data_IF_842233517128
#
_entry.id   IF_842233517128
#
_cell.length_a   1.000
_cell.length_b   1.000
_cell.length_c   1.000
_cell.angle_alpha   90.00
_cell.angle_beta   90.00
_cell.angle_gamma   90.00
#
_symmetry.space_group_name_H-M   'P 1'
#
loop_
_entity.id
_entity.type
_entity.pdbx_description
1 polymer ?
#
# COMPACT_ATOMS: atom_id res chain seq x y z
N UNK A 1 4.24 13.79 -11.43
CA UNK A 1 4.64 12.61 -10.98
C UNK A 1 3.34 12.08 -11.23
N UNK A 2 3.66 11.13 -12.74
CA UNK A 2 2.44 10.18 -12.88
C UNK A 2 2.16 9.61 -12.29
N UNK A 3 1.40 9.37 -11.00
CA UNK A 3 0.56 7.90 -10.31
C UNK A 3 -0.08 7.25 -11.09
N UNK A 4 0.83 6.19 -12.03
CA UNK A 4 0.10 5.13 -12.89
C UNK A 4 -0.61 4.04 -11.88
N UNK A 5 -1.55 3.81 -11.23
CA UNK A 5 -2.02 2.76 -10.36
C UNK A 5 -3.42 2.23 -11.13
N UNK A 6 -3.70 0.72 -10.45
CA UNK A 6 -4.38 -0.11 -11.26
C UNK A 6 -6.00 -0.13 -10.71
N UNK A 7 -6.62 -0.69 -11.55
CA UNK A 7 -8.29 -1.30 -11.53
C UNK A 7 -8.23 -2.71 -10.57
N UNK A 8 -8.23 -2.62 -9.42
CA UNK A 8 -8.95 -3.70 -8.97
C UNK A 8 -9.99 -3.89 -8.94
N UNK A 9 -10.17 -5.60 -9.13
CA UNK A 9 -10.99 -5.58 -9.51
C UNK A 9 -11.40 -6.54 -7.85
N UNK A 10 -12.35 -5.95 -7.47
CA UNK A 10 -12.64 -6.53 -5.86
C UNK A 10 -14.41 -7.74 -5.55
N UNK A 11 -13.51 -8.50 -4.85
CA UNK A 11 -14.60 -9.82 -4.00
C UNK A 11 -14.52 -9.32 -2.64
N UNK A 12 -15.94 -8.90 -2.26
CA UNK A 12 -16.28 -8.51 -0.88
C UNK A 12 -16.16 -9.57 0.22
N UNK A 13 -15.46 -10.12 1.18
CA UNK A 13 -15.53 -11.04 1.94
C UNK A 13 -15.49 -10.73 3.35
N UNK A 14 -16.64 -11.38 4.00
CA UNK A 14 -17.32 -10.53 5.64
C UNK A 14 -16.39 -10.77 6.59
N UNK A 15 -15.57 -9.72 7.36
CA UNK A 15 -14.66 -10.22 8.28
C UNK A 15 -15.38 -10.81 9.92
N UNK A 16 -14.38 -11.81 10.28
CA UNK A 16 -14.77 -12.23 11.95
C UNK A 16 -13.66 -11.79 12.77
N UNK A 17 -13.73 -11.85 13.97
CA UNK A 17 -12.86 -11.05 14.98
C UNK A 17 -11.93 -11.23 14.93
N UNK A 18 -10.81 -10.68 15.82
CA UNK A 18 -9.12 -10.66 15.84
C UNK A 18 -8.85 -10.88 17.19
N UNK A 19 -7.69 -11.94 16.77
CA UNK A 19 -7.20 -12.32 18.15
C UNK A 19 -5.87 -11.29 18.64
N UNK A 20 -5.55 -11.95 20.07
CA UNK A 20 -5.03 -10.94 20.65
C UNK A 20 -3.13 -10.46 20.04
N UNK A 21 -3.18 -9.40 20.76
CA UNK A 21 -1.62 -9.29 20.70
C UNK A 21 -0.11 -9.75 20.86
N UNK A 22 0.17 -10.01 20.17
CA UNK A 22 1.60 -11.18 20.41
C UNK A 22 2.91 -10.20 20.21
N UNK A 23 3.14 -9.38 21.49
CA UNK A 23 4.69 -8.82 20.99
C UNK A 23 5.82 -9.25 20.65
N UNK A 24 6.12 -10.18 20.13
CA UNK A 24 7.34 -10.60 19.41
C UNK A 24 7.00 -10.36 17.88
N UNK A 25 5.52 -9.83 17.39
CA UNK A 25 5.37 -9.68 16.08
C UNK A 25 5.85 -8.08 15.43
N UNK A 26 6.46 -8.54 14.37
CA UNK A 26 6.97 -6.98 13.48
C UNK A 26 5.89 -6.44 12.68
N UNK A 27 4.60 -6.55 13.57
CA UNK A 27 3.18 -5.77 13.35
C UNK A 27 2.81 -5.29 14.59
N UNK A 28 3.87 -4.04 14.86
CA UNK A 28 3.03 -3.32 15.61
C UNK A 28 2.97 -1.45 15.18
N UNK A 29 2.23 -0.79 15.96
CA UNK A 29 1.85 0.50 15.82
C UNK A 29 3.01 1.34 15.14
N UNK A 30 4.42 1.18 15.51
CA UNK A 30 5.21 2.44 14.83
C UNK A 30 5.93 1.36 13.63
N UNK A 31 5.83 -0.07 13.61
CA UNK A 31 6.24 -0.37 12.70
C UNK A 31 5.44 -0.50 11.41
N UNK A 32 3.97 -0.56 11.85
CA UNK A 32 3.13 0.16 10.48
C UNK A 32 3.40 1.61 10.30
N UNK A 33 3.56 2.57 11.55
CA UNK A 33 3.95 4.17 10.72
C UNK A 33 4.73 4.17 9.75
N UNK A 34 6.13 3.44 10.28
CA UNK A 34 6.97 3.87 9.27
C UNK A 34 6.89 2.67 8.19
N UNK A 35 5.63 1.73 8.03
CA UNK A 35 5.90 1.20 6.55
C UNK A 35 5.15 2.45 5.74
N UNK A 36 3.98 2.78 6.31
CA UNK A 36 3.42 3.94 5.81
C UNK A 36 4.62 5.06 4.68
N UNK A 37 4.91 5.91 5.96
CA UNK A 37 5.28 6.58 5.36
C UNK A 37 6.63 6.39 5.00
N UNK A 38 6.99 5.42 4.81
CA UNK A 38 8.32 5.08 4.03
C UNK A 38 7.73 4.93 2.47
N UNK A 39 6.47 4.01 2.57
CA UNK A 39 5.75 4.24 0.89
C UNK A 39 6.01 5.23 0.56
N UNK A 40 4.78 6.05 1.63
CA UNK A 40 4.71 7.94 0.96
C UNK A 40 5.97 8.33 0.23
N UNK A 41 6.97 8.18 0.30
CA UNK A 41 8.52 8.91 0.32
C UNK A 41 8.70 8.22 -1.82
N UNK A 42 8.24 7.38 -1.93
CA UNK A 42 7.84 6.55 -3.17
C UNK A 42 6.02 7.01 -4.07
N UNK A 43 5.68 7.16 -3.02
CA UNK A 43 4.26 7.52 -3.70
C UNK A 43 4.45 9.55 -4.00
N UNK A 44 4.99 10.19 -2.67
CA UNK A 44 4.52 11.82 -3.03
C UNK A 44 6.29 12.18 -2.30
N UNK A 45 7.16 11.56 -2.76
CA UNK A 45 8.76 12.32 -2.14
C UNK A 45 8.68 13.08 -0.77
N UNK A 46 7.85 12.29 0.13
CA UNK A 46 7.89 12.91 1.59
C UNK A 46 7.25 11.42 2.71
N UNK A 47 7.44 12.22 3.59
CA UNK A 47 7.10 11.21 4.95
C UNK A 47 5.53 11.64 5.36
N UNK A 48 4.97 12.54 4.42
CA UNK A 48 3.74 13.26 5.21
C UNK A 48 2.40 12.43 4.68
N UNK A 49 1.55 13.03 5.29
CA UNK A 49 0.24 11.53 4.96
C UNK A 49 -0.74 13.00 4.13
N UNK A 50 -0.53 13.54 3.16
CA UNK A 50 -1.75 14.66 2.44
C UNK A 50 -2.87 13.83 2.40
N UNK A 51 -3.62 14.41 3.87
CA UNK A 51 -4.86 14.05 4.24
C UNK A 51 -6.23 15.00 2.72
N UNK A 52 -5.26 15.71 2.89
CA UNK A 52 -6.02 17.22 1.81
C UNK A 52 -6.14 17.41 0.41
N UNK A 53 -5.05 16.22 0.13
CA UNK A 53 -4.74 16.42 -1.23
C UNK A 53 -6.14 16.05 -1.73
N UNK A 54 -6.80 16.62 -3.07
CA UNK A 54 -7.39 16.51 -3.81
C UNK A 54 -7.25 18.02 -5.46
N UNK A 55 -6.93 16.65 -6.49
CA UNK A 55 -6.88 17.07 -7.67
C UNK A 55 -6.96 16.15 -8.96
N UNK A 56 -8.14 17.06 -9.97
CA UNK A 56 -8.40 15.63 -11.61
C UNK A 56 -6.60 15.84 -12.14
N UNK A 57 -5.98 15.11 -12.21
CA UNK A 57 -4.55 15.02 -12.61
C UNK A 57 -4.46 14.41 -14.28
N UNK A 58 -5.89 14.77 -14.58
CA UNK A 58 -6.25 14.67 -15.99
C UNK A 58 -5.67 12.58 -16.67
N UNK A 59 -5.95 11.67 -15.67
CA UNK A 59 -5.27 10.72 -16.08
C UNK A 59 -6.71 9.23 -15.90
N UNK A 60 -7.74 9.93 -16.28
CA UNK A 60 -8.35 9.33 -16.81
C UNK A 60 -9.32 8.20 -15.48
N UNK A 61 -9.06 9.16 -13.93
CA UNK A 61 -9.21 8.38 -12.76
C UNK A 61 -10.07 9.73 -12.60
N UNK A 62 -10.32 10.73 -12.72
CA UNK A 62 -11.74 11.92 -12.08
C UNK A 62 -10.92 12.52 -11.21
N UNK A 63 -11.04 12.49 -9.93
CA UNK A 63 -10.30 13.24 -8.96
C UNK A 63 -9.48 12.72 -8.14
N UNK A 64 -8.48 12.39 -7.74
CA UNK A 64 -7.44 11.80 -6.99
C UNK A 64 -7.39 12.57 -5.66
N UNK A 65 -7.35 11.64 -4.53
CA UNK A 65 -7.36 12.63 -2.97
C UNK A 65 -6.99 11.72 -2.13
N UNK A 66 -6.65 12.45 -1.15
CA UNK A 66 -6.29 12.18 0.37
C UNK A 66 -4.88 11.18 0.39
N UNK A 67 -4.58 10.39 1.19
CA UNK A 67 -3.40 9.94 1.60
C UNK A 67 -3.18 8.74 0.28
N UNK A 68 -4.20 8.00 0.27
CA UNK A 68 -3.85 7.01 -1.09
C UNK A 68 -4.01 6.92 -2.03
N UNK A 69 -3.97 8.24 -2.62
CA UNK A 69 -4.17 8.60 -4.19
C UNK A 69 -6.18 8.45 -4.34
N UNK A 70 -7.40 8.16 -3.45
CA UNK A 70 -8.11 7.69 -3.48
C UNK A 70 -9.06 8.34 -5.09
N UNK A 71 -9.74 7.35 -5.65
CA UNK A 71 -9.95 8.02 -7.48
C UNK A 71 -11.69 7.77 -7.07
N UNK A 72 -12.69 8.89 -8.10
CA UNK A 72 -13.53 8.97 -8.14
C UNK A 72 -14.29 7.97 -9.10
N UNK A 73 -13.37 7.41 -10.07
CA UNK A 73 -13.47 6.80 -11.16
C UNK A 73 -12.82 5.28 -10.59
N UNK A 74 -12.13 5.20 -9.24
CA UNK A 74 -12.30 3.94 -9.55
C UNK A 74 -12.78 3.16 -7.64
N UNK A 75 -14.20 3.87 -7.35
CA UNK A 75 -14.77 3.33 -6.65
C UNK A 75 -14.18 4.06 -4.56
N UNK A 76 -13.05 4.07 -4.79
CA UNK A 76 -12.71 4.17 -3.56
C UNK A 76 -12.40 5.58 -2.70
N UNK A 77 -12.49 6.34 -3.58
CA UNK A 77 -13.49 7.98 -3.16
C UNK A 77 -14.24 7.99 -2.82
N UNK A 78 -15.31 6.98 -3.05
CA UNK A 78 -16.51 6.75 -2.76
C UNK A 78 -16.57 5.91 -1.37
N UNK A 79 -16.00 5.39 -1.17
CA UNK A 79 -15.80 4.13 0.43
C UNK A 79 -15.29 4.81 1.05
N UNK A 80 -14.63 6.49 1.00
CA UNK A 80 -13.97 7.36 1.87
C UNK A 80 -15.26 7.94 2.23
N UNK A 81 -15.88 8.42 1.34
CA UNK A 81 -17.18 9.46 1.65
C UNK A 81 -18.55 8.77 2.10
N UNK A 82 -19.10 7.30 2.31
CA UNK A 82 -19.64 6.25 2.58
C UNK A 82 -19.37 6.05 4.10
N UNK A 83 -17.08 6.02 4.45
CA UNK A 83 -17.06 5.51 5.60
C UNK A 83 -16.72 7.11 6.32
N UNK A 84 -17.03 8.05 5.86
CA UNK A 84 -17.15 9.17 6.97
C UNK A 84 -18.76 9.26 7.26
N UNK A 85 -19.94 9.52 6.26
CA UNK A 85 -20.97 9.23 6.54
C UNK A 85 -21.28 8.54 7.86
N UNK A 86 -21.14 6.98 7.98
CA UNK A 86 -21.46 6.39 9.16
C UNK A 86 -20.68 7.13 10.32
N UNK A 87 -19.59 7.75 10.15
CA UNK A 87 -18.44 8.28 11.69
C UNK A 87 -19.47 9.84 11.74
N UNK A 88 -20.51 9.98 10.84
CA UNK A 88 -20.83 11.71 11.16
C UNK A 88 -22.33 11.42 11.30
N UNK A 89 -23.38 10.39 11.25
CA UNK A 89 -24.53 10.20 11.32
C UNK A 89 -25.13 10.10 10.26
N UNK A 90 -24.62 10.22 9.38
CA UNK A 90 -25.23 9.80 7.84
C UNK A 90 -25.27 11.04 7.15
N UNK A 91 -25.34 12.41 7.51
CA UNK A 91 -25.28 13.73 6.62
C UNK A 91 -24.00 14.35 6.64
N UNK A 92 -23.68 14.85 6.13
CA UNK A 92 -22.69 15.32 6.22
C UNK A 92 -22.10 16.40 5.13
N UNK A 93 -20.97 17.12 4.16
CA UNK A 93 -20.72 17.91 3.78
C UNK A 93 -20.06 17.20 2.25
N UNK A 94 -20.32 16.06 1.80
CA UNK A 94 -20.07 14.82 0.89
C UNK A 94 -21.46 14.87 0.26
N UNK A 95 -22.83 14.98 1.20
CA UNK A 95 -23.85 14.32 0.81
C UNK A 95 -24.56 14.66 -0.44
N UNK A 96 -24.35 15.62 -1.24
CA UNK A 96 -24.88 16.68 -2.01
C UNK A 96 -23.97 15.91 -3.48
N UNK A 97 -23.18 15.23 -2.97
CA UNK A 97 -22.33 14.42 -3.94
C UNK A 97 -22.77 13.14 -4.35
N UNK A 98 -23.57 12.31 -3.17
CA UNK A 98 -23.85 10.52 -3.23
C UNK A 98 -24.31 10.01 -4.55
N UNK A 99 -25.17 11.08 -4.98
CA UNK A 99 -25.35 10.30 -6.30
C UNK A 99 -24.61 10.53 -7.18
N UNK A 100 -23.94 11.54 -7.67
CA UNK A 100 -22.87 11.69 -8.70
C UNK A 100 -21.34 10.30 -8.35
N UNK A 101 -21.33 10.59 -7.47
CA UNK A 101 -20.15 9.44 -6.74
C UNK A 101 -20.81 8.24 -7.19
N UNK A 102 -21.24 7.74 -6.06
CA UNK A 102 -22.11 6.30 -6.64
C UNK A 102 -22.34 5.96 -7.89
N UNK A 103 -22.75 6.40 -8.83
CA UNK A 103 -23.10 6.66 -10.41
C UNK A 103 -21.31 6.36 -11.20
N UNK A 104 -20.64 7.53 -10.84
CA UNK A 104 -18.94 6.87 -11.52
C UNK A 104 -18.30 5.95 -10.45
N UNK A 105 -18.56 5.69 -9.19
CA UNK A 105 -17.97 4.10 -8.78
C UNK A 105 -18.27 3.05 -9.31
N UNK A 106 -19.50 3.31 -9.75
CA UNK A 106 -20.16 1.98 -10.69
C UNK A 106 -19.92 1.76 -11.88
N UNK A 107 -19.49 2.78 -12.66
CA UNK A 107 -19.14 2.80 -14.93
C UNK A 107 -17.97 3.34 -14.40
N UNK A 108 -16.87 3.06 -13.50
CA UNK A 108 -15.75 3.57 -13.69
C UNK A 108 -15.50 5.01 -14.56
N UNK A 109 -16.49 6.00 -14.22
CA UNK A 109 -16.37 7.27 -15.16
C UNK A 109 -15.46 7.95 -14.51
N UNK A 110 -14.53 8.83 -15.12
CA UNK A 110 -13.56 10.08 -15.05
C UNK A 110 -14.22 11.75 -15.35
N UNK A 111 -15.49 11.76 -15.22
CA UNK A 111 -16.44 12.76 -15.20
C UNK A 111 -15.95 13.70 -13.88
N UNK A 112 -15.74 14.48 -13.93
CA UNK A 112 -16.00 15.40 -12.76
C UNK A 112 -17.30 16.25 -12.57
N UNK A 113 -17.70 16.42 -13.53
CA UNK A 113 -19.75 16.98 -13.90
C UNK A 113 -20.05 16.94 -12.19
N UNK A 114 -21.21 17.82 -11.83
CA UNK A 114 -22.12 17.64 -10.52
C UNK A 114 -20.92 17.24 -9.51
N UNK A 115 -19.63 17.56 -9.65
CA UNK A 115 -18.61 17.26 -8.50
C UNK A 115 -17.95 18.50 -8.52
N UNK A 116 -18.84 19.75 -7.93
CA UNK A 116 -18.54 21.20 -8.29
C UNK A 116 -17.69 21.35 -6.44
N UNK A 117 -16.61 22.01 -6.38
CA UNK A 117 -16.48 22.07 -4.94
C UNK A 117 -16.29 21.13 -4.47
N UNK A 118 -15.80 19.41 -4.76
CA UNK A 118 -15.42 18.18 -4.17
C UNK A 118 -13.99 18.47 -3.66
N UNK A 119 -13.15 19.17 -4.48
CA UNK A 119 -12.01 19.16 -3.75
C UNK A 119 -11.86 20.12 -2.50
N UNK A 120 -12.47 21.44 -2.75
CA UNK A 120 -12.60 22.21 -1.77
C UNK A 120 -13.07 21.86 -0.56
N UNK A 121 -14.09 20.93 -0.31
CA UNK A 121 -14.69 20.22 0.80
C UNK A 121 -13.54 18.97 1.24
N UNK A 122 -13.13 18.14 0.37
CA UNK A 122 -12.13 17.59 0.84
C UNK A 122 -10.96 17.90 1.44
N UNK A 123 -10.41 19.12 0.90
CA UNK A 123 -8.86 19.89 1.47
C UNK A 123 -9.64 20.25 3.04
N UNK A 124 -10.65 21.36 3.02
CA UNK A 124 -10.93 21.44 4.15
C UNK A 124 -11.10 20.33 5.14
N UNK A 125 -11.90 19.25 4.72
CA UNK A 125 -11.82 18.22 6.31
C UNK A 125 -10.91 17.70 6.19
N UNK A 126 -9.85 17.75 5.35
CA UNK A 126 -8.36 17.07 5.64
C UNK A 126 -7.58 17.56 6.35
N UNK A 127 -7.83 19.11 6.39
CA UNK A 127 -6.68 19.72 6.99
C UNK A 127 -7.27 19.38 8.35
N UNK A 128 -8.44 19.73 8.90
CA UNK A 128 -9.10 19.66 10.11
C UNK A 128 -9.96 18.81 10.93
N UNK A 129 -10.85 17.59 10.14
CA UNK A 129 -11.69 16.79 10.59
C UNK A 129 -11.19 15.11 11.10
N UNK A 130 -10.87 15.36 12.02
CA UNK A 130 -10.42 14.21 12.90
C UNK A 130 -10.89 12.58 12.04
N UNK A 131 -12.31 12.83 11.71
CA UNK A 131 -13.25 11.44 11.32
C UNK A 131 -13.04 11.68 9.63
N UNK A 132 -12.82 12.34 9.13
CA UNK A 132 -12.49 12.27 7.61
C UNK A 132 -11.18 11.38 7.49
N UNK A 133 -10.48 12.05 8.32
CA UNK A 133 -8.90 11.51 8.33
C UNK A 133 -8.63 9.75 8.92
N UNK A 134 -9.55 9.92 9.65
CA UNK A 134 -9.96 8.28 9.98
C UNK A 134 -10.83 7.97 9.22
N UNK A 135 -11.71 7.99 8.63
CA UNK A 135 -12.24 7.41 7.35
C UNK A 135 -10.98 7.41 5.93
N UNK A 136 -10.52 8.00 6.06
CA UNK A 136 -9.51 7.59 4.98
C UNK A 136 -8.31 6.75 5.40
N UNK A 137 -8.24 6.98 6.81
CA UNK A 137 -6.96 5.67 7.39
C UNK A 137 -7.72 4.41 7.17
N UNK A 138 -8.98 4.39 7.45
CA UNK A 138 -9.49 2.98 7.61
C UNK A 138 -10.20 2.80 6.29
N UNK A 139 -10.21 3.27 5.06
CA UNK A 139 -10.64 2.84 3.44
C UNK A 139 -8.85 2.25 3.03
N UNK A 140 -7.93 2.96 3.19
CA UNK A 140 -6.84 2.70 3.24
C UNK A 140 -6.03 1.34 4.07
N UNK A 141 -6.36 1.37 5.01
CA UNK A 141 -6.61 0.07 5.72
C UNK A 141 -7.16 -1.04 5.25
N UNK A 142 -8.08 -0.99 4.72
CA UNK A 142 -8.93 -1.98 4.48
C UNK A 142 -8.78 -2.52 3.13
N UNK A 143 -8.01 -1.49 2.11
CA UNK A 143 -7.98 -1.94 0.67
C UNK A 143 -6.31 -2.06 0.54
N UNK A 144 -5.26 -1.57 0.79
CA UNK A 144 -4.46 -1.76 0.77
C UNK A 144 -3.64 -2.65 1.88
N UNK A 145 -3.49 -1.87 2.98
CA UNK A 145 -3.16 -2.84 4.41
C UNK A 145 -3.19 -3.88 4.48
N UNK A 146 -3.98 -4.39 4.77
CA UNK A 146 -4.77 -5.56 5.57
C UNK A 146 -4.16 -6.66 4.55
N UNK A 147 -4.75 -6.29 3.41
CA UNK A 147 -4.41 -7.38 2.26
C UNK A 147 -3.44 -7.75 2.21
N UNK A 148 -2.27 -6.94 2.31
CA UNK A 148 -0.97 -7.21 2.66
C UNK A 148 -0.59 -7.87 3.58
N UNK A 149 -1.05 -7.31 4.70
CA UNK A 149 -0.38 -7.92 5.87
C UNK A 149 -1.03 -9.46 6.06
N UNK A 150 -2.28 -9.90 5.22
CA UNK A 150 -3.00 -11.16 5.25
C UNK A 150 -1.92 -11.91 4.86
N UNK A 151 -1.21 -11.54 3.52
CA UNK A 151 -0.71 -12.20 2.93
C UNK A 151 0.76 -12.62 3.42
N UNK A 152 1.78 -11.42 4.58
CA UNK A 152 2.33 -11.73 5.48
C UNK A 152 2.03 -12.73 6.69
N UNK A 153 1.24 -12.66 7.15
CA UNK A 153 0.71 -13.52 8.33
C UNK A 153 0.46 -14.88 7.71
N UNK A 154 -0.11 -15.21 6.44
CA UNK A 154 -0.17 -16.89 5.83
C UNK A 154 1.52 -17.56 5.34
N UNK A 155 2.41 -16.67 5.03
CA UNK A 155 3.24 -16.51 4.92
C UNK A 155 4.52 -16.63 6.39
N UNK A 156 3.85 -16.44 7.89
CA UNK A 156 4.73 -16.32 8.61
C UNK A 156 5.54 -15.24 9.09
N UNK A 157 5.33 -14.31 8.13
CA UNK A 157 6.47 -13.27 8.31
C UNK A 157 6.24 -12.61 9.62
N UNK A 158 7.53 -12.15 10.63
CA UNK A 158 7.83 -11.89 11.74
C UNK A 158 8.43 -10.55 11.77
N UNK A 159 8.85 -10.56 10.80
CA UNK A 159 9.76 -9.16 10.79
C UNK A 159 9.38 -7.93 10.14
N UNK A 160 9.08 -6.50 10.77
CA UNK A 160 9.00 -5.32 10.19
C UNK A 160 9.15 -5.24 8.59
N UNK A 161 10.16 -5.33 8.46
CA UNK A 161 10.81 -5.07 6.92
C UNK A 161 10.31 -5.70 6.12
N UNK A 162 9.76 -7.12 6.50
CA UNK A 162 9.45 -7.67 5.80
C UNK A 162 7.73 -7.76 5.29
N UNK A 163 6.97 -7.16 6.47
CA UNK A 163 5.73 -6.79 6.34
C UNK A 163 5.30 -5.83 5.35
N UNK A 164 6.20 -4.69 5.92
CA UNK A 164 6.55 -3.22 5.13
C UNK A 164 6.34 -3.65 3.97
N UNK A 165 7.16 -4.29 3.19
CA UNK A 165 7.47 -4.40 1.80
C UNK A 165 6.62 -5.21 1.16
N UNK A 166 6.15 -6.02 1.95
CA UNK A 166 5.01 -6.61 1.05
C UNK A 166 3.56 -5.69 0.85
N UNK A 167 3.18 -4.62 1.99
CA UNK A 167 2.97 -2.90 1.80
C UNK A 167 3.15 -2.53 0.89
N UNK A 168 4.18 -2.28 0.84
CA UNK A 168 4.77 -1.40 -0.20
C UNK A 168 4.58 -1.84 -2.05
N UNK A 169 4.50 -3.14 -1.77
CA UNK A 169 4.49 -4.27 -3.44
C UNK A 169 2.99 -3.74 -3.41
N UNK A 170 1.93 -4.42 -2.72
CA UNK A 170 0.82 -4.25 -2.79
C UNK A 170 0.13 -2.98 -3.01
N UNK A 171 1.03 -1.89 -2.35
CA UNK A 171 0.24 -0.57 -2.93
C UNK A 171 0.88 -0.15 -4.32
N UNK A 172 2.09 -0.58 -5.18
CA UNK A 172 2.16 -0.26 -6.68
C UNK A 172 1.42 -1.48 -7.52
N UNK A 173 1.67 -2.90 -7.27
CA UNK A 173 0.98 -4.14 -7.65
C UNK A 173 -0.21 -4.60 -7.49
N UNK A 174 -0.77 -4.05 -6.31
CA UNK A 174 -1.80 -4.65 -6.05
C UNK A 174 -1.58 -5.99 -5.62
N UNK A 175 -2.51 -6.24 -4.81
CA UNK A 175 -2.23 -7.81 -3.86
C UNK A 175 -3.16 -9.04 -4.72
N UNK A 176 -3.44 -8.80 -5.80
CA UNK A 176 -3.66 -9.87 -6.70
C UNK A 176 -2.82 -11.16 -7.04
N UNK A 177 -3.53 -12.22 -7.64
CA UNK A 177 -2.74 -13.18 -8.34
C UNK A 177 -1.94 -13.09 -9.61
N UNK A 178 -2.56 -11.93 -10.40
CA UNK A 178 -1.85 -11.96 -11.50
C UNK A 178 0.03 -12.16 -11.59
N UNK A 179 0.08 -12.16 -12.66
CA UNK A 179 1.78 -12.30 -12.86
C UNK A 179 2.58 -11.53 -12.29
N UNK A 180 1.98 -9.98 -12.09
CA UNK A 180 3.04 -8.61 -11.80
C UNK A 180 2.48 -8.29 -10.01
N UNK A 181 1.65 -9.13 -9.87
CA UNK A 181 0.67 -8.58 -8.75
C UNK A 181 1.22 -9.34 -7.18
N UNK A 182 1.39 -8.90 -6.22
CA UNK A 182 1.78 -9.21 -4.57
C UNK A 182 1.52 -10.55 -4.51
N UNK A 183 0.35 -10.93 -4.83
CA UNK A 183 0.45 -12.61 -4.34
C UNK A 183 1.03 -13.27 -5.72
N UNK A 184 1.12 -12.80 -7.21
CA UNK A 184 1.96 -13.75 -8.12
C UNK A 184 4.02 -13.62 -7.96
N UNK A 185 4.25 -12.42 -6.82
CA UNK A 185 5.23 -11.97 -7.03
C UNK A 185 5.91 -13.39 -5.82
N UNK A 186 5.13 -13.32 -4.87
CA UNK A 186 5.12 -13.88 -3.58
C UNK A 186 5.34 -15.58 -4.47
N UNK A 187 4.34 -16.35 -4.63
CA UNK A 187 4.40 -17.79 -5.53
C UNK A 187 5.65 -17.50 -5.90
N UNK A 188 5.91 -16.78 -7.14
CA UNK A 188 7.22 -17.01 -8.29
C UNK A 188 8.33 -16.75 -7.27
N UNK A 189 8.87 -16.14 -5.56
CA UNK A 189 9.22 -16.48 -5.28
C UNK A 189 9.30 -17.71 -3.69
N UNK A 190 8.57 -18.00 -3.91
CA UNK A 190 8.39 -19.33 -2.96
C UNK A 190 9.22 -20.48 -3.75
N UNK A 191 8.82 -20.47 -5.17
CA UNK A 191 8.73 -21.54 -5.77
C UNK A 191 10.21 -21.45 -6.48
N UNK A 192 11.10 -20.53 -6.08
CA UNK A 192 12.40 -20.46 -5.97
C UNK A 192 13.44 -21.18 -4.98
N UNK A 193 12.73 -21.48 -3.77
CA UNK A 193 13.48 -22.34 -2.91
C UNK A 193 13.52 -23.29 -2.91
N UNK A 194 14.03 -24.45 -2.82
CA UNK A 194 14.43 -26.18 -3.68
C UNK A 194 15.15 -26.80 -2.19
N UNK A 195 15.55 -26.19 -1.32
CA UNK A 195 16.10 -26.63 -0.49
C UNK A 195 16.63 -25.63 1.14
N UNK A 196 16.59 -25.68 2.44
CA UNK A 196 16.40 -25.29 2.90
C UNK A 196 18.19 -24.11 3.05
N UNK A 197 17.47 -22.51 3.72
CA UNK A 197 18.26 -21.28 3.37
C UNK A 197 18.44 -21.05 4.74
N UNK A 198 19.90 -20.87 4.71
CA UNK A 198 20.01 -20.40 6.20
C UNK A 198 20.07 -18.73 6.13
N UNK A 199 19.91 -17.55 7.12
CA UNK A 199 20.31 -16.57 6.97
C UNK A 199 20.36 -15.98 8.65
N UNK A 200 20.48 -14.48 8.81
CA UNK A 200 20.64 -14.36 10.19
C UNK A 200 19.86 -13.92 11.20
N UNK A 201 18.52 -13.88 10.52
CA UNK A 201 17.13 -13.28 10.99
C UNK A 201 16.69 -13.71 12.69
N UNK A 202 17.06 -14.98 12.67
CA UNK A 202 16.13 -15.64 13.45
C UNK A 202 14.67 -15.78 13.43
N UNK A 203 14.05 -15.82 12.18
CA UNK A 203 12.95 -16.43 12.30
C UNK A 203 13.47 -17.53 10.98
N UNK A 204 12.72 -18.12 10.95
CA UNK A 204 12.43 -19.17 9.88
C UNK A 204 11.17 -19.34 9.62
N UNK A 205 10.54 -19.27 7.97
CA UNK A 205 9.72 -19.90 7.42
C UNK A 205 9.44 -21.15 6.86
N UNK A 206 8.13 -21.81 6.49
CA UNK A 206 8.03 -23.13 6.02
C UNK A 206 7.72 -22.80 4.29
N UNK A 207 8.37 -23.15 3.34
CA UNK A 207 8.17 -22.63 2.18
C UNK A 207 8.43 -24.00 1.03
N UNK A 208 7.76 -24.53 0.68
CA UNK A 208 7.79 -25.60 0.04
C UNK A 208 8.02 -26.48 0.78
N UNK A 209 8.05 -27.20 2.14
CA UNK A 209 8.86 -28.58 2.82
C UNK A 209 10.25 -27.61 3.54
N UNK A 210 10.70 -26.95 2.98
CA UNK A 210 12.10 -26.16 3.23
C UNK A 210 11.93 -25.44 4.66
N UNK A 211 13.37 -25.18 5.08
CA UNK A 211 13.39 -24.12 6.30
C UNK A 211 14.01 -23.22 5.95
N UNK A 212 13.42 -21.88 5.98
CA UNK A 212 13.68 -20.65 4.84
C UNK A 212 14.02 -19.60 5.88
N UNK A 213 15.25 -19.10 6.30
CA UNK A 213 15.39 -17.64 7.12
C UNK A 213 14.88 -16.88 6.30
N UNK A 214 13.67 -15.89 7.15
CA UNK A 214 12.95 -14.36 6.38
C UNK A 214 13.61 -13.61 5.46
N UNK A 215 15.28 -13.35 6.17
CA UNK A 215 15.68 -12.56 5.58
C UNK A 215 16.20 -13.23 4.42
N UNK A 216 16.77 -14.37 4.19
CA UNK A 216 16.78 -15.07 2.57
C UNK A 216 15.71 -15.09 1.63
N UNK A 217 14.60 -15.03 2.05
CA UNK A 217 13.13 -15.22 1.91
C UNK A 217 13.25 -13.35 1.52
N UNK A 218 13.11 -12.51 2.12
CA UNK A 218 12.74 -11.47 1.73
C UNK A 218 13.84 -10.97 0.29
N UNK A 219 15.03 -10.69 0.77
CA UNK A 219 16.20 -10.97 -0.15
C UNK A 219 15.79 -11.18 -1.86
N UNK A 220 15.27 -12.44 -1.60
CA UNK A 220 14.87 -13.39 -2.90
C UNK A 220 13.57 -12.63 -3.49
N UNK A 221 12.58 -12.17 -2.88
CA UNK A 221 11.82 -11.43 -3.22
C UNK A 221 11.76 -9.99 -3.48
N UNK A 222 13.10 -9.39 -3.06
CA UNK A 222 13.36 -8.09 -3.65
C UNK A 222 13.90 -8.05 -4.73
N UNK A 223 14.47 -9.51 -5.44
CA UNK A 223 15.01 -9.85 -6.27
C UNK A 223 14.21 -10.19 -7.58
N UNK A 224 13.10 -10.90 -7.39
CA UNK A 224 11.81 -10.88 -7.96
C UNK A 224 11.23 -10.07 -7.98
N UNK A 225 10.85 -9.00 -7.46
CA UNK A 225 9.86 -7.91 -7.25
C UNK A 225 10.99 -6.98 -8.82
N UNK A 226 12.33 -6.47 -8.18
CA UNK A 226 13.46 -5.72 -9.23
C UNK A 226 13.28 -6.24 -10.51
N UNK A 227 13.14 -7.85 -10.66
CA UNK A 227 13.34 -8.07 -12.30
C UNK A 227 11.49 -8.09 -12.48
N UNK A 228 10.76 -8.00 -12.05
CA UNK A 228 9.26 -7.43 -12.63
C UNK A 228 9.23 -6.39 -12.64
N UNK A 229 9.39 -5.25 -12.40
CA UNK A 229 9.40 -3.79 -12.57
C UNK A 229 10.47 -3.40 -13.89
N UNK A 230 11.50 -4.22 -13.83
CA UNK A 230 12.05 -3.81 -15.15
C UNK A 230 11.54 -4.95 -15.96
N UNK A 231 10.96 -5.89 -15.91
CA UNK A 231 10.08 -6.61 -17.40
C UNK A 231 8.75 -7.37 -16.81
N UNK A 232 7.82 -6.30 -16.68
CA UNK A 232 6.52 -6.84 -16.28
C UNK A 232 5.87 -7.45 -17.06
N UNK A 233 5.19 -8.17 -16.64
CA UNK A 233 4.27 -9.34 -17.58
C UNK A 233 3.23 -9.09 -18.09
N UNK A 234 2.34 -8.09 -17.57
CA UNK A 234 1.05 -7.84 -17.82
C UNK A 234 1.22 -6.50 -18.46
N UNK A 235 0.18 -6.66 -19.98
CA UNK A 235 0.47 -5.57 -20.70
C UNK A 235 0.44 -4.21 -20.29
N UNK A 236 -0.93 -3.79 -19.50
CA UNK A 236 -0.44 -2.54 -19.04
C UNK A 236 -0.17 -2.22 -18.52
N UNK A 237 1.21 -2.74 -17.80
CA UNK A 237 2.76 -2.20 -17.03
C UNK A 237 3.71 -2.19 -17.85
N UNK A 238 4.01 -2.53 -18.81
CA UNK A 238 5.11 -2.57 -20.04
C UNK A 238 5.30 -0.93 -20.47
N UNK A 239 4.58 0.07 -20.16
CA UNK A 239 4.68 1.34 -20.62
C UNK A 239 6.02 1.67 -20.24
N UNK A 240 6.84 0.91 -19.39
CA UNK A 240 7.95 1.70 -18.74
C UNK A 240 8.26 2.55 -17.35
N UNK A 241 7.47 2.83 -16.77
CA UNK A 241 7.04 3.51 -15.52
C UNK A 241 7.62 3.11 -14.35
N UNK A 242 7.34 1.90 -14.51
CA UNK A 242 7.81 0.76 -13.25
C UNK A 242 9.15 0.95 -13.22
N UNK A 243 10.16 1.08 -14.40
CA UNK A 243 11.51 0.81 -14.04
C UNK A 243 11.99 2.10 -13.21
N UNK A 244 11.61 3.01 -13.57
CA UNK A 244 11.92 4.28 -12.76
C UNK A 244 11.62 4.55 -11.13
N UNK A 245 10.92 3.28 -10.75
CA UNK A 245 10.65 3.39 -9.30
C UNK A 245 11.16 2.63 -8.56
N UNK A 246 12.84 2.27 -9.24
CA UNK A 246 13.20 0.58 -8.49
C UNK A 246 13.91 1.15 -7.15
N UNK A 247 14.17 2.39 -6.96
CA UNK A 247 14.65 2.84 -5.24
C UNK A 247 13.51 2.37 -4.36
N UNK A 248 12.30 2.61 -4.81
CA UNK A 248 11.65 1.59 -3.01
C UNK A 248 11.92 0.04 -3.01
N UNK A 249 12.73 -0.19 -3.78
CA UNK A 249 13.58 -1.89 -3.96
C UNK A 249 14.43 -1.81 -3.28
N UNK A 250 15.21 -1.07 -3.69
CA UNK A 250 16.41 -0.48 -2.96
C UNK A 250 16.96 0.26 -1.84
N UNK A 251 15.85 0.30 -1.62
CA UNK A 251 15.89 1.20 -0.10
C UNK A 251 15.81 0.20 0.99
N UNK A 252 14.68 -0.81 0.69
CA UNK A 252 14.43 -2.49 1.39
C UNK A 252 16.40 -2.65 1.45
N UNK A 253 16.94 -3.25 0.14
CA UNK A 253 17.89 -3.62 0.22
C UNK A 253 18.87 -3.02 1.23
N UNK A 254 19.00 -1.70 1.26
CA UNK A 254 19.47 -0.56 1.75
C UNK A 254 19.42 -1.20 3.52
N UNK A 255 18.49 -1.17 4.02
CA UNK A 255 17.66 -1.85 5.14
C UNK A 255 18.33 -3.04 6.18
N UNK A 256 18.01 -3.70 4.77
CA UNK A 256 18.65 -5.26 5.25
C UNK A 256 19.98 -5.05 5.21
N UNK A 257 20.69 -4.82 4.61
CA UNK A 257 22.16 -4.41 4.17
C UNK A 257 22.31 -3.60 5.71
N UNK A 258 21.58 -3.05 6.64
CA UNK A 258 21.96 -2.14 7.65
C UNK A 258 21.65 -3.01 9.27
N UNK A 259 21.26 -4.28 8.73
CA UNK A 259 20.02 -4.94 10.12
C UNK A 259 19.08 -4.54 10.62
N UNK A 260 18.22 -3.63 9.63
CA UNK A 260 17.42 -3.36 10.28
C UNK A 260 16.14 -4.10 10.10
N UNK A 261 15.59 -5.11 11.08
CA UNK A 261 14.49 -5.98 10.25
C UNK A 261 13.51 -5.72 11.30
N UNK A 262 13.50 -5.66 12.39
CA UNK A 262 12.88 -5.13 13.11
C UNK A 262 12.44 -3.23 13.69
N UNK A 263 11.45 -2.65 13.69
CA UNK A 263 11.37 -1.34 13.42
C UNK A 263 10.67 -1.09 15.07
N UNK A 264 11.20 -0.30 16.36
CA UNK A 264 10.69 0.48 17.10
C UNK A 264 10.41 1.48 17.93
N UNK A 265 11.31 2.39 16.67
CA UNK A 265 11.45 3.90 16.52
C UNK A 265 11.71 4.23 15.35
N UNK A 266 12.76 4.29 14.33
CA UNK A 266 13.25 4.56 13.67
C UNK A 266 13.75 3.46 12.56
N UNK A 267 13.79 4.03 11.55
CA UNK A 267 14.57 2.85 10.10
C UNK A 267 15.30 3.89 9.59
N UNK A 268 16.39 3.78 8.99
CA UNK A 268 17.34 4.61 7.70
C UNK A 268 16.72 3.85 6.56
N UNK A 269 16.19 4.66 5.59
CA UNK A 269 15.73 4.42 4.28
C UNK A 269 16.77 4.65 3.18
N UNK A 270 16.63 4.62 1.81
CA UNK A 270 16.75 5.68 0.77
C UNK A 270 15.19 6.29 0.13
N UNK A 271 15.74 7.50 -0.19
CA UNK A 271 14.44 8.24 -1.01
C UNK A 271 14.39 8.04 -2.67
N UNK A 272 14.06 8.68 -3.40
CA UNK A 272 13.51 8.58 -5.04
C UNK A 272 14.88 8.64 -5.70
N UNK A 273 16.00 9.23 -4.66
CA UNK A 273 17.05 10.17 -5.79
C UNK A 273 18.57 9.14 -4.80
N UNK A 274 17.97 8.12 -3.90
CA UNK A 274 19.09 7.42 -3.56
C UNK A 274 19.77 7.70 -2.38
N UNK A 275 19.16 9.19 -1.65
CA UNK A 275 19.70 9.39 -0.41
C UNK A 275 19.38 8.77 0.90
N UNK A 276 20.01 8.84 1.51
CA UNK A 276 19.67 8.06 2.91
C UNK A 276 18.56 9.02 3.77
N UNK A 277 17.38 8.82 4.51
CA UNK A 277 16.57 9.48 5.30
C UNK A 277 16.52 8.83 6.07
N UNK A 278 16.30 8.95 7.55
CA UNK A 278 15.51 8.51 8.71
C UNK A 278 14.51 8.94 9.26
N UNK A 279 13.62 7.48 8.94
CA UNK A 279 12.04 7.94 9.11
C UNK A 279 11.76 7.49 10.52
N UNK A 280 10.73 8.16 11.42
CA UNK A 280 10.60 7.98 12.45
C UNK A 280 8.99 7.97 12.66
N UNK A 281 8.16 6.60 13.75
CA UNK A 281 7.44 6.93 14.29
C UNK A 281 7.92 7.61 15.95
#
# INVERSE_FOLDING_TARGET
MKITAFTLGFLAAAASAAPAADTASGNNACAKTLALKITNIYENGDTNFHYDYCENIKDGRGFTSGISGFCTGTADAWEVVQQYHKLTGGKDSFSKYDGVLKKYAQSGSDSTSGLDGYCSVWSKLGKSDAKFRNAQDAIRDSMYYNPSQKLADQLGLKLSISRAQLYDCGTQHGTGSDADGLAGLIKTTNASFKADAKGSSGSTLKINGHNVDEVAWLTKFLQVRTNDLLHPKEKENASGAWKETLYRVKSYQYALSKKQYNWTKSVQVLDNDGKPVTVSC
#
